data_IF_669020187862
#
_entry.id   IF_669020187862
#
_cell.length_a   1.000
_cell.length_b   1.000
_cell.length_c   1.000
_cell.angle_alpha   90.00
_cell.angle_beta   90.00
_cell.angle_gamma   90.00
#
_symmetry.space_group_name_H-M   'P 1'
#
loop_
_entity.id
_entity.type
_entity.pdbx_description
1 polymer ?
#
# COMPACT_ATOMS: atom_id res chain seq x y z
N UNK A 1 17.65 -31.96 -35.35
CA UNK A 1 19.05 -31.41 -35.62
C UNK A 1 20.03 -31.56 -36.53
N UNK A 2 20.32 -30.53 -37.22
CA UNK A 2 21.56 -30.38 -37.92
C UNK A 2 22.89 -29.79 -37.43
N UNK A 3 24.06 -30.67 -37.56
CA UNK A 3 25.31 -30.40 -36.84
C UNK A 3 26.58 -30.08 -38.30
N UNK A 4 27.50 -29.07 -37.71
CA UNK A 4 28.34 -28.96 -38.31
C UNK A 4 29.77 -29.82 -38.61
N UNK A 5 30.44 -29.51 -39.62
CA UNK A 5 31.49 -30.49 -39.85
C UNK A 5 32.61 -30.92 -38.89
N UNK A 6 32.22 -30.22 -37.85
CA UNK A 6 33.20 -30.58 -36.40
C UNK A 6 32.52 -30.96 -35.17
N UNK A 7 30.97 -31.17 -35.20
CA UNK A 7 30.08 -31.53 -34.44
C UNK A 7 29.72 -30.99 -33.26
N UNK A 8 29.51 -29.17 -33.91
CA UNK A 8 29.01 -28.50 -32.61
C UNK A 8 27.65 -28.19 -33.09
N UNK A 9 26.44 -27.89 -32.20
CA UNK A 9 25.15 -27.71 -32.71
C UNK A 9 25.18 -26.12 -33.34
N UNK A 10 24.44 -26.19 -34.81
CA UNK A 10 24.27 -24.73 -35.82
C UNK A 10 23.95 -24.09 -34.96
N UNK A 11 23.77 -22.72 -34.58
CA UNK A 11 23.22 -21.62 -33.72
C UNK A 11 22.50 -21.10 -35.04
N UNK A 12 21.39 -20.88 -35.19
CA UNK A 12 20.24 -20.26 -35.90
C UNK A 12 19.72 -19.18 -35.08
N UNK A 13 20.15 -18.01 -34.68
CA UNK A 13 19.71 -17.08 -33.94
C UNK A 13 19.40 -15.93 -35.16
N UNK A 14 18.64 -15.51 -35.47
CA UNK A 14 18.17 -14.64 -36.49
C UNK A 14 18.14 -13.24 -35.81
N UNK A 15 18.83 -12.87 -34.35
CA UNK A 15 18.65 -11.42 -34.16
C UNK A 15 20.41 -11.07 -33.37
N UNK A 16 21.71 -11.40 -34.15
CA UNK A 16 22.73 -10.97 -34.34
C UNK A 16 22.81 -9.33 -33.76
N UNK A 17 23.19 -8.73 -32.64
CA UNK A 17 23.90 -7.85 -31.98
C UNK A 17 25.15 -7.25 -32.84
N UNK A 18 24.81 -6.07 -33.59
CA UNK A 18 26.01 -5.47 -34.26
C UNK A 18 26.19 -4.88 -32.87
N UNK A 19 28.11 -4.37 -33.15
CA UNK A 19 28.59 -3.92 -32.02
C UNK A 19 28.56 -2.60 -32.45
N UNK A 20 28.24 -1.41 -31.28
CA UNK A 20 28.37 -0.02 -32.02
C UNK A 20 29.60 0.60 -31.89
N UNK A 21 30.98 -0.26 -31.80
CA UNK A 21 31.73 0.31 -32.12
C UNK A 21 33.00 0.55 -33.32
N UNK A 22 31.92 0.36 -34.54
CA UNK A 22 32.10 0.82 -35.87
C UNK A 22 31.28 1.20 -36.43
N UNK A 23 31.43 2.97 -36.08
CA UNK A 23 30.71 3.83 -36.82
C UNK A 23 32.05 4.55 -37.40
N UNK A 24 31.85 4.86 -38.48
CA UNK A 24 33.10 5.93 -39.12
C UNK A 24 32.15 7.19 -39.63
N UNK A 25 32.44 8.52 -38.94
CA UNK A 25 31.42 9.34 -39.47
C UNK A 25 32.32 10.35 -40.68
N UNK A 26 33.14 9.85 -41.40
CA UNK A 26 34.14 10.05 -42.42
C UNK A 26 33.50 10.26 -43.92
N UNK A 27 32.06 9.05 -44.37
CA UNK A 27 31.71 8.89 -45.58
C UNK A 27 30.79 9.97 -45.46
N UNK A 28 31.25 11.45 -45.79
CA UNK A 28 30.28 12.49 -46.41
C UNK A 28 29.12 11.90 -47.41
N UNK A 29 28.31 12.93 -47.23
CA UNK A 29 27.00 12.40 -48.73
C UNK A 29 27.29 13.60 -50.30
N UNK A 30 28.05 12.85 -50.94
CA UNK A 30 27.98 13.54 -52.47
C UNK A 30 26.96 13.73 -52.91
N UNK A 31 27.24 15.36 -53.51
CA UNK A 31 25.68 16.62 -53.96
C UNK A 31 24.94 15.81 -54.96
N UNK A 32 24.00 16.79 -54.80
CA UNK A 32 22.80 16.65 -56.29
C UNK A 32 23.86 17.96 -56.39
N UNK A 33 23.59 17.94 -58.12
CA UNK A 33 24.06 19.19 -58.79
C UNK A 33 22.92 19.79 -59.28
N UNK A 34 23.45 21.25 -59.29
CA UNK A 34 21.95 22.25 -60.10
C UNK A 34 21.84 22.17 -61.29
N UNK A 35 21.55 21.59 -62.05
CA UNK A 35 20.57 21.60 -63.45
C UNK A 35 19.94 23.27 -63.87
N UNK A 36 20.52 23.99 -64.31
CA UNK A 36 20.01 25.21 -64.63
C UNK A 36 19.08 24.99 -66.18
N UNK A 37 17.69 25.02 -66.16
CA UNK A 37 17.55 25.22 -67.71
C UNK A 37 16.36 26.33 -67.25
N UNK A 38 16.24 27.01 -68.41
CA UNK A 38 15.23 28.37 -69.27
C UNK A 38 14.31 28.84 -68.81
N UNK A 39 14.14 29.94 -68.61
CA UNK A 39 12.91 31.19 -68.72
C UNK A 39 11.46 30.73 -69.58
N UNK A 40 10.52 30.49 -69.43
CA UNK A 40 9.67 30.14 -70.22
C UNK A 40 8.33 30.83 -69.59
N UNK A 41 7.71 32.09 -69.53
CA UNK A 41 6.69 32.53 -68.50
C UNK A 41 5.52 31.81 -69.27
N UNK A 42 4.78 32.07 -67.84
CA UNK A 42 3.48 31.93 -67.59
C UNK A 42 2.64 32.34 -67.17
N UNK A 43 1.46 32.65 -67.20
CA UNK A 43 0.15 33.07 -67.13
C UNK A 43 -0.10 33.40 -65.49
N UNK A 44 -0.21 34.74 -64.79
CA UNK A 44 -0.78 34.14 -63.44
C UNK A 44 -2.19 34.33 -62.84
N UNK A 45 -2.77 33.04 -63.17
CA UNK A 45 -4.21 33.34 -62.52
C UNK A 45 -4.01 32.93 -61.66
N UNK A 46 -4.76 33.38 -60.64
CA UNK A 46 -4.55 33.38 -59.09
C UNK A 46 -5.21 31.67 -58.35
N UNK A 47 -4.60 30.72 -58.52
CA UNK A 47 -4.45 29.76 -57.20
C UNK A 47 -3.55 29.99 -56.33
N UNK A 48 -4.09 30.67 -55.10
CA UNK A 48 -3.82 30.51 -53.47
C UNK A 48 -3.53 29.05 -53.34
N UNK A 49 -2.32 29.08 -53.07
CA UNK A 49 -2.14 27.29 -52.35
C UNK A 49 -2.73 26.97 -51.27
N UNK A 50 -3.46 26.09 -51.48
CA UNK A 50 -4.80 25.69 -49.70
C UNK A 50 -3.41 24.89 -48.98
N UNK A 51 -3.84 25.45 -48.13
CA UNK A 51 -2.25 25.24 -46.48
C UNK A 51 -2.97 24.15 -46.48
N UNK A 52 -1.52 23.26 -46.16
CA UNK A 52 -1.69 21.52 -46.04
C UNK A 52 -2.78 21.31 -45.08
N UNK A 53 -3.13 20.37 -44.77
CA UNK A 53 -3.89 19.67 -43.64
C UNK A 53 -3.82 19.96 -42.36
N UNK A 54 -4.04 20.64 -41.35
CA UNK A 54 -3.09 20.38 -39.85
C UNK A 54 -3.33 18.97 -39.48
N UNK A 55 -2.58 18.61 -39.43
CA UNK A 55 -2.35 16.98 -38.97
C UNK A 55 -2.85 17.50 -37.18
N UNK A 56 -4.04 17.08 -37.36
CA UNK A 56 -4.38 17.19 -35.78
C UNK A 56 -4.09 16.34 -34.75
N UNK A 57 -2.49 17.32 -34.15
CA UNK A 57 -1.83 16.47 -33.00
C UNK A 57 -2.92 15.26 -31.96
N UNK A 58 -2.93 14.06 -31.81
CA UNK A 58 -3.87 13.36 -30.94
C UNK A 58 -3.97 14.39 -29.38
N UNK A 59 -5.25 14.66 -28.77
CA UNK A 59 -5.43 15.13 -28.47
C UNK A 59 -4.59 14.42 -26.65
N UNK A 60 -3.58 15.18 -26.06
CA UNK A 60 -2.81 14.90 -24.87
C UNK A 60 -4.14 14.52 -24.43
N UNK A 61 -3.73 12.67 -23.42
CA UNK A 61 -4.53 12.19 -22.40
C UNK A 61 -4.65 13.18 -21.38
N UNK A 62 -5.97 13.45 -20.97
CA UNK A 62 -5.83 14.17 -19.57
C UNK A 62 -5.66 13.42 -18.71
N UNK A 63 -4.50 13.83 -18.10
CA UNK A 63 -4.22 13.01 -16.74
C UNK A 63 -5.46 13.23 -15.82
N UNK A 64 -6.28 11.72 -15.73
CA UNK A 64 -7.60 12.37 -14.75
C UNK A 64 -6.77 12.42 -13.34
N UNK A 65 -7.41 13.64 -12.59
CA UNK A 65 -7.15 13.32 -11.28
C UNK A 65 -7.41 12.33 -10.16
N UNK A 66 -6.20 11.66 -9.37
CA UNK A 66 -6.64 10.23 -9.08
C UNK A 66 -7.74 10.61 -7.58
N UNK A 67 -8.66 10.01 -7.93
CA UNK A 67 -9.97 10.38 -6.68
C UNK A 67 -9.22 9.29 -5.10
N UNK A 68 -9.76 10.22 -4.44
CA UNK A 68 -8.83 9.42 -3.01
C UNK A 68 -10.34 8.94 -1.84
N UNK A 69 -9.86 8.20 -1.14
CA UNK A 69 -11.18 7.63 -0.29
C UNK A 69 -10.51 8.47 1.56
N UNK A 70 -11.36 8.80 2.20
CA UNK A 70 -10.79 9.09 3.44
C UNK A 70 -10.71 7.49 4.11
N UNK A 71 -9.74 7.52 4.87
CA UNK A 71 -8.96 6.32 6.12
C UNK A 71 -9.99 5.99 6.87
N UNK A 72 -10.91 6.91 7.51
CA UNK A 72 -11.63 6.69 8.79
C UNK A 72 -11.05 7.18 10.04
N UNK A 73 -9.74 7.05 10.07
CA UNK A 73 -8.85 7.38 10.86
C UNK A 73 -8.43 8.26 11.23
N UNK A 74 -8.84 8.81 12.10
CA UNK A 74 -8.18 10.27 12.64
C UNK A 74 -6.47 10.53 12.32
N UNK A 75 -6.08 11.78 11.70
CA UNK A 75 -4.78 12.13 11.39
C UNK A 75 -4.19 11.48 10.30
N UNK A 76 -4.77 10.40 9.75
CA UNK A 76 -4.23 9.40 8.61
C UNK A 76 -4.06 9.98 7.91
N UNK A 77 -5.26 10.47 7.36
CA UNK A 77 -5.24 10.85 5.58
C UNK A 77 -4.08 12.55 5.69
N UNK A 78 -3.71 12.89 6.52
CA UNK A 78 -2.85 14.30 6.58
C UNK A 78 -1.73 13.87 6.10
N UNK A 79 -1.25 12.55 6.43
CA UNK A 79 0.18 12.18 6.49
C UNK A 79 0.48 11.28 4.94
N UNK A 80 -1.03 11.11 4.84
CA UNK A 80 -0.87 10.38 3.26
C UNK A 80 -1.65 11.43 2.01
N UNK A 81 -1.19 12.70 2.50
CA UNK A 81 -1.69 13.77 1.03
C UNK A 81 -3.06 13.85 0.86
N UNK A 82 -4.09 13.39 1.83
CA UNK A 82 -5.82 13.88 1.95
C UNK A 82 -6.53 12.63 1.59
N UNK A 83 -5.73 11.26 1.99
CA UNK A 83 -6.40 9.83 2.08
C UNK A 83 -5.71 9.15 0.95
N UNK A 84 -6.08 7.77 1.10
CA UNK A 84 -5.92 6.79 0.57
C UNK A 84 -6.19 6.84 -1.43
N UNK A 85 -5.50 6.52 -1.87
CA UNK A 85 -5.75 6.51 -3.63
C UNK A 85 -6.83 5.41 -3.80
N UNK A 86 -7.91 6.08 -4.43
CA UNK A 86 -9.28 5.07 -5.05
C UNK A 86 -8.83 3.14 -5.36
N UNK A 87 -9.12 2.17 -5.60
CA UNK A 87 -8.97 1.14 -6.15
C UNK A 87 -7.50 1.10 -6.24
N UNK A 88 -6.59 1.17 -5.13
CA UNK A 88 -5.36 0.77 -4.87
C UNK A 88 -5.13 -0.50 -3.93
N UNK A 89 -3.80 -1.13 -3.51
CA UNK A 89 -3.36 -1.76 -2.92
C UNK A 89 -2.91 -1.49 -1.80
N UNK A 90 -2.64 -1.76 -0.76
CA UNK A 90 -2.04 -0.97 0.45
C UNK A 90 -1.31 -2.43 1.50
N UNK A 91 -0.16 -2.47 1.62
CA UNK A 91 0.67 -3.49 2.87
C UNK A 91 0.40 -2.59 3.91
N UNK A 92 -0.64 -3.21 4.98
CA UNK A 92 -0.34 -2.64 6.71
C UNK A 92 0.56 -3.44 7.16
N UNK A 93 1.72 -3.22 7.63
CA UNK A 93 2.77 -4.30 8.35
C UNK A 93 2.90 -3.75 9.86
N UNK A 94 3.28 -4.62 10.61
CA UNK A 94 4.16 -4.13 11.69
C UNK A 94 4.40 -5.67 12.67
N UNK A 95 4.93 -5.05 13.73
CA UNK A 95 4.91 -6.41 14.68
C UNK A 95 3.91 -6.79 15.66
N UNK A 96 3.70 -7.75 15.81
CA UNK A 96 2.44 -8.30 17.05
C UNK A 96 2.00 -7.37 18.14
N UNK A 97 0.94 -6.94 18.06
CA UNK A 97 0.48 -5.94 19.04
C UNK A 97 0.69 -4.69 18.61
N UNK A 98 1.39 -4.41 16.93
CA UNK A 98 1.25 -2.83 16.85
C UNK A 98 -0.32 -2.50 16.34
N UNK A 99 -1.31 -2.68 16.41
CA UNK A 99 -2.64 -2.35 16.48
C UNK A 99 -2.83 -2.55 14.93
N UNK A 100 -2.60 -4.06 14.02
CA UNK A 100 -2.64 -3.82 12.40
C UNK A 100 -4.27 -3.95 12.93
N UNK A 101 -4.58 -5.25 13.10
CA UNK A 101 -6.12 -5.69 13.23
C UNK A 101 -6.96 -4.82 13.39
N UNK A 102 -6.75 -3.85 14.53
CA UNK A 102 -7.22 -2.76 14.94
C UNK A 102 -7.67 -1.39 13.84
N UNK A 103 -6.57 -1.00 13.23
CA UNK A 103 -6.11 -0.48 11.97
C UNK A 103 -7.26 -0.80 11.09
N UNK A 104 -6.81 -1.60 10.05
CA UNK A 104 -8.10 -2.77 9.25
C UNK A 104 -8.83 -2.76 10.05
N UNK A 105 -9.77 -2.83 10.42
CA UNK A 105 -11.24 -2.91 11.12
C UNK A 105 -11.78 -1.71 11.05
N UNK A 106 -10.76 -1.01 11.92
CA UNK A 106 -11.20 0.25 11.69
C UNK A 106 -11.41 1.24 10.53
N UNK A 107 -10.69 0.62 9.35
CA UNK A 107 -10.77 1.29 8.00
C UNK A 107 -12.11 0.47 7.63
N UNK A 108 -12.13 -0.37 7.61
CA UNK A 108 -13.94 -0.83 7.35
C UNK A 108 -14.89 -0.33 7.93
N UNK A 109 -14.85 -0.75 9.39
CA UNK A 109 -16.00 0.42 9.87
C UNK A 109 -16.40 1.40 9.51
N UNK A 110 -15.22 2.45 9.34
CA UNK A 110 -15.22 3.80 9.83
C UNK A 110 -16.17 4.13 8.31
N UNK A 111 -15.39 2.88 7.26
CA UNK A 111 -15.92 3.08 5.40
C UNK A 111 -17.52 2.64 5.38
N UNK A 112 -18.10 1.88 6.01
CA UNK A 112 -19.59 1.41 6.09
C UNK A 112 -20.10 2.83 6.81
N UNK A 113 -19.97 3.25 8.25
CA UNK A 113 -20.54 4.09 9.08
C UNK A 113 -20.93 5.43 8.56
N UNK A 114 -19.43 6.18 8.19
CA UNK A 114 -19.03 7.35 8.01
C UNK A 114 -19.88 7.93 6.01
N UNK A 115 -19.10 6.51 5.78
CA UNK A 115 -18.91 7.15 4.15
C UNK A 115 -19.75 6.37 2.85
N UNK A 116 -20.63 5.20 3.47
CA UNK A 116 -21.66 4.34 2.91
C UNK A 116 -20.95 3.44 2.07
N UNK A 117 -19.42 2.93 2.24
CA UNK A 117 -18.77 2.53 1.37
C UNK A 117 -18.78 0.75 1.82
N UNK A 118 -19.18 -0.37 1.73
CA UNK A 118 -20.13 -1.30 1.77
C UNK A 118 -17.77 -2.26 1.63
N UNK A 119 -18.29 -3.00 2.79
CA UNK A 119 -16.76 -3.86 2.77
C UNK A 119 -16.51 -5.51 3.22
N UNK A 120 -15.25 -6.43 2.23
CA UNK A 120 -15.15 -7.35 2.97
C UNK A 120 -14.22 -7.64 3.39
N UNK A 121 -13.79 -8.33 4.84
CA UNK A 121 -13.28 -8.56 5.33
C UNK A 121 -12.89 -10.10 5.12
N UNK A 122 -11.20 -10.20 5.08
CA UNK A 122 -11.22 -12.03 5.22
C UNK A 122 -10.08 -12.53 6.53
N UNK A 123 -10.48 -13.26 6.98
CA UNK A 123 -10.23 -13.54 8.33
C UNK A 123 -9.29 -14.80 7.85
N UNK A 124 -7.65 -15.27 8.06
CA UNK A 124 -6.95 -15.96 8.13
C UNK A 124 -6.16 -16.93 9.26
N UNK A 125 -6.09 -15.49 10.14
CA UNK A 125 -5.76 -15.89 11.73
C UNK A 125 -6.22 -15.74 12.84
N UNK A 126 -7.54 -15.20 12.80
CA UNK A 126 -8.90 -15.30 14.18
C UNK A 126 -9.78 -15.72 13.35
N UNK A 127 -10.78 -16.38 14.18
CA UNK A 127 -12.26 -16.47 13.87
C UNK A 127 -13.22 -15.56 13.60
N UNK A 128 -13.99 -15.41 12.31
CA UNK A 128 -14.81 -13.97 12.78
C UNK A 128 -15.66 -13.94 13.96
N UNK A 129 -16.32 -14.82 14.59
CA UNK A 129 -16.57 -14.54 15.91
C UNK A 129 -15.42 -13.95 17.04
N UNK A 130 -14.30 -14.06 16.94
CA UNK A 130 -13.53 -13.64 17.78
C UNK A 130 -12.99 -12.32 17.24
N UNK A 131 -13.18 -12.14 15.96
CA UNK A 131 -12.85 -10.44 15.12
C UNK A 131 -14.29 -10.06 15.85
N UNK A 132 -15.42 -10.08 15.83
CA UNK A 132 -16.54 -9.28 16.24
C UNK A 132 -16.33 -9.33 17.66
N UNK A 133 -16.22 -9.91 18.45
CA UNK A 133 -16.08 -9.90 20.14
C UNK A 133 -15.37 -9.12 20.49
N UNK A 134 -13.82 -9.26 19.73
CA UNK A 134 -12.76 -8.31 19.89
C UNK A 134 -12.85 -6.85 20.21
N UNK A 135 -13.81 -6.86 18.64
CA UNK A 135 -13.79 -5.12 18.33
C UNK A 135 -15.35 -4.31 18.62
N UNK A 136 -16.31 -5.68 19.22
CA UNK A 136 -17.09 -4.86 19.72
C UNK A 136 -16.98 -4.56 21.51
N UNK A 137 -16.06 -5.87 21.65
CA UNK A 137 -15.81 -5.27 23.19
C UNK A 137 -14.63 -4.34 23.45
N UNK A 138 -13.78 -3.93 22.67
CA UNK A 138 -12.99 -3.00 22.98
C UNK A 138 -13.50 -1.51 22.78
N UNK A 139 -14.06 -1.49 21.61
CA UNK A 139 -14.45 -0.27 20.18
C UNK A 139 -16.20 0.09 20.23
N UNK A 140 -16.97 -1.11 21.20
CA UNK A 140 -18.16 -0.89 20.89
C UNK A 140 -18.38 -0.88 19.04
N UNK A 141 -17.62 -1.58 18.18
CA UNK A 141 -17.90 -1.74 16.67
C UNK A 141 -18.60 -3.04 16.75
N UNK A 142 -20.16 -2.68 16.52
CA UNK A 142 -20.73 -3.57 16.13
C UNK A 142 -20.89 -3.87 14.82
N UNK A 143 -20.14 -4.81 13.99
CA UNK A 143 -19.88 -5.75 12.89
C UNK A 143 -21.42 -6.26 12.88
N UNK A 144 -21.61 -7.46 13.47
CA UNK A 144 -22.84 -8.10 12.87
C UNK A 144 -23.86 -7.20 12.45
N UNK A 145 -24.23 -6.22 13.15
CA UNK A 145 -25.47 -5.22 12.38
C UNK A 145 -25.01 -4.94 10.87
N UNK A 146 -23.72 -4.98 11.17
CA UNK A 146 -23.61 -4.42 9.55
C UNK A 146 -23.78 -5.46 8.19
N UNK A 147 -23.25 -6.72 8.62
CA UNK A 147 -23.28 -8.39 8.16
C UNK A 147 -24.92 -8.44 8.16
N UNK A 148 -25.50 -8.53 8.86
CA UNK A 148 -27.12 -8.29 8.81
C UNK A 148 -28.01 -7.73 7.83
N UNK A 149 -27.31 -6.54 8.00
CA UNK A 149 -27.69 -5.50 6.87
C UNK A 149 -27.11 -5.49 5.37
N UNK A 150 -26.55 -6.93 4.89
CA UNK A 150 -25.31 -6.58 4.13
C UNK A 150 -24.87 -5.12 3.34
N UNK A 151 -24.35 -4.58 4.57
CA UNK A 151 -23.16 -3.66 3.88
C UNK A 151 -21.34 -4.30 4.37
N UNK A 152 -21.41 -5.51 4.99
CA UNK A 152 -19.78 -6.13 4.87
C UNK A 152 -20.53 -7.35 5.01
N UNK A 153 -19.14 -8.25 4.17
CA UNK A 153 -19.24 -9.83 4.76
C UNK A 153 -17.88 -10.15 5.13
N UNK A 154 -17.68 -10.69 6.13
CA UNK A 154 -16.77 -11.44 7.22
C UNK A 154 -16.76 -12.76 6.34
N UNK A 155 -15.52 -13.21 5.72
CA UNK A 155 -15.36 -14.29 4.90
C UNK A 155 -14.15 -15.19 5.81
N UNK A 156 -14.69 -16.55 6.37
CA UNK A 156 -13.92 -17.34 6.92
C UNK A 156 -13.33 -18.06 6.48
N UNK A 157 -11.69 -18.17 6.11
CA UNK A 157 -10.71 -18.59 5.08
C UNK A 157 -10.11 -19.56 6.07
N UNK A 158 -9.69 -19.46 7.67
CA UNK A 158 -9.28 -19.93 8.66
C UNK A 158 -9.73 -21.23 9.09
N UNK A 159 -10.92 -21.61 8.73
CA UNK A 159 -11.72 -22.59 9.07
C UNK A 159 -11.12 -23.83 8.03
N UNK A 160 -11.47 -23.23 6.92
CA UNK A 160 -10.90 -24.10 5.96
C UNK A 160 -9.24 -24.68 5.87
N UNK A 161 -8.60 -23.77 6.26
CA UNK A 161 -7.53 -24.18 5.94
C UNK A 161 -6.70 -24.52 7.11
N UNK A 162 -7.34 -24.69 8.16
CA UNK A 162 -6.68 -25.46 9.47
C UNK A 162 -7.84 -26.97 9.45
N UNK A 163 -8.60 -27.18 8.35
CA UNK A 163 -9.33 -28.66 8.20
C UNK A 163 -10.58 -28.40 9.10
N UNK A 164 -10.79 -27.09 9.94
CA UNK A 164 -11.60 -26.81 10.79
C UNK A 164 -13.60 -26.97 10.22
N UNK A 165 -14.43 -27.56 10.85
CA UNK A 165 -15.65 -26.84 10.50
C UNK A 165 -16.26 -25.39 10.81
N UNK A 166 -16.78 -24.60 10.01
CA UNK A 166 -17.35 -23.42 10.46
C UNK A 166 -19.24 -23.23 10.13
N UNK A 167 -19.16 -22.60 11.09
CA UNK A 167 -20.54 -22.24 11.43
C UNK A 167 -20.90 -20.73 10.78
N UNK A 168 -19.78 -20.06 9.57
CA UNK A 168 -20.32 -18.91 8.86
C UNK A 168 -20.88 -19.14 7.75
N UNK A 169 -21.61 -17.88 7.40
CA UNK A 169 -22.31 -17.68 6.60
C UNK A 169 -21.30 -17.62 5.12
N UNK A 170 -20.10 -17.09 5.27
CA UNK A 170 -19.05 -16.94 4.54
C UNK A 170 -17.91 -17.57 4.53
N UNK A 171 -17.53 -18.73 3.96
CA UNK A 171 -16.81 -19.60 4.11
C UNK A 171 -15.95 -20.07 2.53
N UNK A 172 -14.63 -20.10 2.75
CA UNK A 172 -13.32 -20.43 1.55
C UNK A 172 -14.12 -22.24 1.47
N UNK A 173 -14.64 -22.81 0.96
CA UNK A 173 -15.00 -24.32 0.66
C UNK A 173 -13.30 -24.91 0.95
N UNK A 174 -13.69 -26.34 1.45
CA UNK A 174 -12.59 -27.60 1.16
C UNK A 174 -12.46 -28.16 0.06
N UNK A 175 -10.79 -28.55 -0.57
CA UNK A 175 -9.89 -28.17 0.21
C UNK A 175 -9.63 -26.79 -0.06
N UNK A 176 -8.84 -25.72 1.09
CA UNK A 176 -8.35 -24.70 0.90
C UNK A 176 -7.19 -24.74 0.00
N UNK A 177 -7.33 -23.84 -1.40
CA UNK A 177 -6.76 -23.70 -2.50
C UNK A 177 -6.61 -21.87 -2.80
N UNK A 178 -5.67 -21.84 -3.39
CA UNK A 178 -5.56 -19.79 -3.54
C UNK A 178 -6.87 -19.90 -4.16
N UNK A 179 -7.30 -20.69 -5.49
CA UNK A 179 -8.14 -20.68 -6.44
C UNK A 179 -9.31 -20.16 -5.23
N UNK A 180 -9.93 -21.36 -4.88
CA UNK A 180 -10.93 -21.30 -3.79
C UNK A 180 -11.07 -19.59 -2.91
N UNK A 181 -9.56 -19.57 -3.01
CA UNK A 181 -9.74 -17.99 -1.53
C UNK A 181 -10.04 -17.09 -2.83
N UNK A 182 -9.55 -16.80 -3.78
CA UNK A 182 -9.71 -16.04 -4.97
C UNK A 182 -11.25 -15.85 -5.55
N UNK A 183 -11.81 -17.08 -5.31
CA UNK A 183 -13.14 -17.22 -6.01
C UNK A 183 -14.29 -16.39 -4.83
N UNK A 184 -14.01 -16.92 -3.33
CA UNK A 184 -15.18 -16.45 -2.70
C UNK A 184 -14.51 -15.17 -2.14
N UNK A 185 -13.29 -14.49 -2.69
CA UNK A 185 -13.35 -13.05 -2.28
C UNK A 185 -13.84 -12.17 -3.48
N UNK A 186 -13.76 -12.50 -4.32
CA UNK A 186 -14.77 -11.96 -5.49
C UNK A 186 -16.12 -12.19 -5.28
N UNK A 187 -17.08 -13.45 -4.89
CA UNK A 187 -17.71 -13.45 -4.81
C UNK A 187 -18.59 -12.80 -3.44
N UNK A 188 -17.77 -12.64 -2.39
CA UNK A 188 -18.04 -11.55 -1.23
C UNK A 188 -18.05 -10.35 -1.91
N UNK A 189 -17.13 -9.66 -2.86
CA UNK A 189 -17.26 -8.15 -3.09
C UNK A 189 -18.29 -8.14 -4.04
N UNK A 190 -18.44 -9.44 -4.92
CA UNK A 190 -20.24 -8.63 -5.47
C UNK A 190 -21.20 -8.59 -4.71
N UNK A 191 -21.44 -9.84 -3.79
CA UNK A 191 -22.72 -10.13 -3.13
C UNK A 191 -22.93 -8.49 -2.78
N UNK A 192 -21.77 -7.58 -1.60
CA UNK A 192 -22.39 -6.69 -0.93
C UNK A 192 -21.75 -5.32 -1.52
N UNK A 193 -21.30 -5.25 -3.08
CA UNK A 193 -20.54 -4.25 -3.85
C UNK A 193 -19.95 -3.54 -2.94
N UNK A 194 -18.51 -4.05 -2.83
CA UNK A 194 -17.82 -3.77 -1.55
C UNK A 194 -16.61 -2.71 -2.63
N UNK A 195 -16.51 -1.85 -1.61
CA UNK A 195 -15.46 -0.72 -1.84
C UNK A 195 -13.99 -1.23 -1.19
N UNK A 196 -14.37 -1.47 -0.29
CA UNK A 196 -13.34 -1.21 0.95
C UNK A 196 -12.80 -2.92 1.09
N UNK A 197 -11.61 -3.62 0.96
CA UNK A 197 -11.25 -4.80 1.72
C UNK A 197 -10.10 -5.08 2.33
N UNK A 198 -10.26 -6.10 3.09
CA UNK A 198 -8.97 -6.26 4.42
C UNK A 198 -8.75 -7.94 4.18
N UNK A 199 -7.55 -8.13 4.35
CA UNK A 199 -7.16 -9.54 4.31
C UNK A 199 -6.10 -9.70 5.46
N UNK A 200 -6.37 -10.19 6.05
CA UNK A 200 -5.75 -10.29 8.02
C UNK A 200 -5.57 -11.76 7.83
N UNK A 201 -4.43 -12.13 7.95
CA UNK A 201 -3.14 -11.53 7.75
C UNK A 201 -2.63 -12.63 6.34
N UNK A 202 -1.58 -12.17 5.34
CA UNK A 202 -0.92 -12.90 4.67
C UNK A 202 0.23 -13.61 5.26
N UNK A 203 0.50 -13.47 6.32
CA UNK A 203 1.27 -14.33 7.24
C UNK A 203 0.89 -15.80 7.32
N UNK A 204 -0.37 -15.89 7.64
CA UNK A 204 -0.90 -17.60 7.66
C UNK A 204 -0.78 -18.27 6.20
N UNK A 205 -0.44 -16.95 5.38
CA UNK A 205 -0.30 -18.39 3.83
C UNK A 205 0.92 -18.41 3.82
N UNK A 206 2.16 -17.76 4.42
CA UNK A 206 3.26 -17.33 3.91
C UNK A 206 4.50 -18.33 4.48
N UNK A 207 3.61 -19.05 5.86
CA UNK A 207 3.84 -20.48 6.04
C UNK A 207 3.76 -21.53 5.07
N UNK A 208 2.90 -21.65 4.24
CA UNK A 208 2.59 -23.00 3.54
C UNK A 208 3.58 -22.70 1.74
N UNK A 209 3.38 -21.67 1.69
CA UNK A 209 4.07 -21.01 0.36
C UNK A 209 5.48 -20.62 0.01
N UNK A 210 5.93 -21.36 -1.36
CA UNK A 210 7.15 -20.51 -1.30
C UNK A 210 6.69 -18.91 -1.76
N UNK A 211 8.73 -18.86 -1.51
CA UNK A 211 8.81 -16.92 -1.55
C UNK A 211 7.68 -16.99 -3.33
N UNK A 212 8.23 -17.29 -4.49
CA UNK A 212 7.67 -17.32 -5.65
C UNK A 212 5.97 -16.87 -5.74
N UNK A 213 5.46 -18.34 -4.82
CA UNK A 213 4.03 -18.68 -5.18
C UNK A 213 3.59 -17.36 -4.39
N UNK A 214 4.02 -17.35 -3.38
CA UNK A 214 3.38 -15.95 -2.70
C UNK A 214 3.53 -14.61 -3.50
N UNK A 215 4.78 -13.89 -4.40
CA UNK A 215 4.59 -13.64 -4.90
C UNK A 215 3.54 -13.45 -6.00
N UNK A 216 3.41 -14.59 -6.63
CA UNK A 216 2.46 -14.81 -8.23
C UNK A 216 1.17 -14.26 -7.29
N UNK A 217 0.67 -15.21 -6.07
CA UNK A 217 -0.56 -15.14 -5.46
C UNK A 217 -0.87 -13.22 -5.44
N UNK A 218 0.44 -12.38 -4.69
CA UNK A 218 -0.05 -11.52 -4.31
C UNK A 218 -0.35 -10.50 -5.54
N UNK A 219 0.48 -10.93 -6.91
CA UNK A 219 0.44 -10.18 -7.58
C UNK A 219 -0.88 -10.74 -8.70
N UNK A 220 -1.32 -11.61 -8.22
CA UNK A 220 -2.87 -12.10 -9.05
C UNK A 220 -4.50 -11.02 -8.10
N UNK A 221 -3.70 -11.49 -6.60
CA UNK A 221 -4.59 -10.91 -5.60
C UNK A 221 -4.85 -9.23 -5.98
N UNK A 222 -3.68 -8.37 -6.44
CA UNK A 222 -3.82 -6.90 -6.69
C UNK A 222 -4.70 -6.83 -7.68
N UNK A 223 -4.03 -7.55 -8.87
CA UNK A 223 -5.37 -7.25 -9.88
C UNK A 223 -6.60 -7.42 -10.02
N UNK A 224 -6.65 -8.25 -8.86
CA UNK A 224 -8.08 -8.76 -9.32
C UNK A 224 -9.16 -7.34 -8.66
N UNK A 225 -8.30 -7.19 -7.25
CA UNK A 225 -8.56 -6.59 -6.33
C UNK A 225 -9.10 -4.85 -6.67
N UNK A 226 -8.16 -4.60 -7.79
CA UNK A 226 -7.91 -3.66 -8.72
C UNK A 226 -9.27 -3.28 -9.85
N UNK A 227 -9.12 -4.66 -10.24
CA UNK A 227 -10.71 -4.83 -11.33
C UNK A 227 -11.71 -4.51 -10.94
N UNK A 228 -12.18 -5.43 -9.45
CA UNK A 228 -13.24 -4.59 -8.50
C UNK A 228 -13.25 -3.12 -8.05
N UNK A 229 -12.22 -2.82 -8.34
CA UNK A 229 -12.67 -1.26 -7.91
C UNK A 229 -12.33 -1.10 -6.26
N UNK A 230 -11.82 -2.31 -5.81
CA UNK A 230 -11.78 -1.92 -4.28
C UNK A 230 -10.12 -1.28 -3.64
N UNK A 231 -10.57 -0.22 -2.91
CA UNK A 231 -9.36 0.15 -2.12
C UNK A 231 -8.85 -1.10 -1.04
N UNK A 232 -7.83 -1.76 -0.95
CA UNK A 232 -7.65 -2.71 0.00
C UNK A 232 -6.21 -3.03 1.04
N UNK A 233 -6.45 -2.82 2.09
CA UNK A 233 -5.33 -3.11 2.69
C UNK A 233 -5.44 -4.93 3.07
N UNK A 234 -3.77 -5.17 2.76
CA UNK A 234 -3.31 -6.35 2.97
C UNK A 234 -2.77 -6.12 4.15
N UNK A 235 -2.74 -7.33 5.57
CA UNK A 235 -2.11 -7.14 6.38
C UNK A 235 -1.07 -8.12 6.73
N UNK A 236 0.31 -7.88 6.94
CA UNK A 236 1.32 -8.49 7.45
C UNK A 236 1.62 -8.46 8.70
N UNK A 237 2.64 -9.56 9.44
CA UNK A 237 3.63 -9.19 10.05
C UNK A 237 4.69 -8.75 10.01
N UNK A 238 5.61 -8.05 10.43
CA UNK A 238 6.85 -7.67 10.29
C UNK A 238 7.86 -8.37 9.65
N UNK A 239 8.23 -9.22 8.54
CA UNK A 239 9.20 -10.07 8.45
C UNK A 239 10.51 -9.38 9.32
N UNK A 240 10.75 -9.73 10.41
CA UNK A 240 12.21 -9.81 10.90
C UNK A 240 13.21 -9.66 9.57
N UNK A 241 13.46 -8.77 9.60
CA UNK A 241 14.84 -8.00 8.64
C UNK A 241 15.73 -9.06 8.40
N UNK A 242 15.87 -10.06 7.65
CA UNK A 242 16.33 -11.22 7.84
C UNK A 242 17.87 -10.24 7.86
N UNK A 243 18.87 -10.88 8.47
CA UNK A 243 20.08 -10.08 8.85
C UNK A 243 20.88 -9.60 7.57
N UNK A 244 20.30 -9.68 6.37
CA UNK A 244 20.69 -9.87 4.81
C UNK A 244 20.03 -8.38 4.23
N UNK A 245 19.28 -7.37 5.04
CA UNK A 245 18.51 -6.56 4.67
C UNK A 245 17.52 -6.83 3.32
N UNK A 246 17.18 -7.75 3.16
CA UNK A 246 16.05 -8.05 2.03
C UNK A 246 14.66 -7.67 2.30
N UNK A 247 14.10 -6.92 1.67
CA UNK A 247 12.93 -6.38 1.81
C UNK A 247 11.99 -7.41 1.42
N UNK A 248 10.84 -7.69 2.21
CA UNK A 248 9.89 -8.67 1.76
C UNK A 248 9.23 -8.41 -0.03
N UNK A 249 8.85 -9.57 0.14
CA UNK A 249 8.47 -9.68 -1.52
C UNK A 249 7.31 -9.02 -1.93
N UNK A 250 6.39 -8.34 -0.91
CA UNK A 250 5.18 -8.00 -0.79
C UNK A 250 5.34 -6.29 -0.78
N UNK A 251 6.37 -5.88 -0.26
CA UNK A 251 6.71 -4.28 -0.51
C UNK A 251 7.28 -4.19 -1.95
N UNK A 252 7.24 -5.36 -2.57
CA UNK A 252 7.23 -4.47 -4.32
C UNK A 252 6.46 -4.22 -4.95
N UNK A 253 5.38 -5.21 -5.24
CA UNK A 253 3.96 -5.48 -5.52
C UNK A 253 2.97 -4.52 -5.00
N UNK A 254 3.16 -3.95 -4.31
CA UNK A 254 1.24 -2.87 -3.24
C UNK A 254 2.26 -1.47 -4.10
N UNK A 255 0.74 -0.44 -3.78
CA UNK A 255 1.07 0.75 -4.61
C UNK A 255 1.78 1.45 -3.53
N UNK A 256 1.45 1.00 -2.31
CA UNK A 256 1.36 1.71 -1.02
C UNK A 256 2.09 0.73 0.55
N UNK A 257 2.61 1.73 1.47
CA UNK A 257 2.92 1.01 2.81
C UNK A 257 2.77 1.57 3.63
N UNK A 258 1.65 1.35 4.84
CA UNK A 258 1.73 1.70 6.26
C UNK A 258 2.68 0.93 7.36
N UNK A 259 3.54 1.15 7.67
CA UNK A 259 4.04 0.47 8.57
C UNK A 259 3.90 0.88 10.24
N UNK A 260 2.83 -0.04 11.09
CA UNK A 260 3.09 0.33 12.37
C UNK A 260 4.45 -0.27 13.21
N UNK A 261 4.73 0.56 14.30
CA UNK A 261 5.90 0.21 15.16
C UNK A 261 5.22 0.72 16.57
N UNK A 262 5.81 -0.08 17.95
CA UNK A 262 5.61 -0.53 19.16
C UNK A 262 7.01 -0.46 19.37
N UNK A 263 7.32 0.62 20.61
CA UNK A 263 8.82 0.38 21.30
C UNK A 263 7.93 0.47 22.94
N UNK A 264 8.85 0.43 23.66
CA UNK A 264 8.69 0.18 25.43
C UNK A 264 9.71 1.22 25.02
N UNK A 265 8.91 2.37 25.88
CA UNK A 265 10.06 3.70 26.36
C UNK A 265 10.01 3.90 27.50
N UNK A 266 10.99 4.07 28.69
CA UNK A 266 10.84 4.35 29.52
C UNK A 266 10.13 5.87 29.52
N UNK A 267 9.35 6.13 30.11
CA UNK A 267 8.58 7.44 30.22
C UNK A 267 8.53 7.70 32.25
N UNK A 268 9.10 8.46 32.43
CA UNK A 268 8.58 9.14 33.93
C UNK A 268 9.28 8.51 35.01
N UNK A 269 10.45 9.37 35.35
CA UNK A 269 10.90 9.19 36.47
C UNK A 269 9.87 10.47 37.12
N UNK A 270 8.46 10.04 37.94
CA UNK A 270 7.92 10.82 38.96
C UNK A 270 8.88 11.11 40.22
N UNK A 271 9.62 12.01 40.50
CA UNK A 271 9.83 12.32 41.57
C UNK A 271 8.96 12.86 42.43
N UNK A 272 7.93 11.87 42.93
CA UNK A 272 7.16 12.88 43.79
C UNK A 272 7.51 13.39 45.23
N UNK A 273 8.06 14.75 44.80
CA UNK A 273 8.04 15.28 46.12
C UNK A 273 7.20 15.41 46.79
N UNK A 274 7.06 14.57 48.45
CA UNK A 274 6.23 14.89 48.77
C UNK A 274 6.93 15.68 50.04
N UNK A 275 6.42 17.30 49.40
CA UNK A 275 6.55 18.45 50.22
C UNK A 275 5.58 18.60 51.58
N UNK A 276 5.37 17.39 52.35
CA UNK A 276 4.61 17.58 53.68
C UNK A 276 5.22 17.09 54.60
N UNK A 277 6.27 16.62 54.50
CA UNK A 277 6.83 15.61 55.67
C UNK A 277 8.47 15.73 56.44
N UNK A 278 8.50 17.09 55.63
CA UNK A 278 10.28 17.55 56.39
C UNK A 278 10.12 18.19 57.17
N UNK A 279 9.08 17.91 58.11
CA UNK A 279 9.22 18.36 59.91
C UNK A 279 9.60 17.53 60.67
N UNK A 280 9.54 16.19 60.24
CA UNK A 280 9.98 14.75 61.04
C UNK A 280 11.65 14.25 60.24
N UNK A 281 12.46 14.38 60.99
CA UNK A 281 14.07 14.09 60.53
C UNK A 281 13.99 12.59 60.59
N UNK A 282 13.08 12.12 59.44
CA UNK A 282 13.78 10.15 59.14
C UNK A 282 14.22 10.67 57.31
N UNK A 283 15.31 10.42 57.40
CA UNK A 283 15.71 9.54 55.89
C UNK A 283 14.88 9.25 54.87
N UNK A 284 14.00 9.68 54.17
CA UNK A 284 12.81 9.41 52.57
C UNK A 284 13.94 8.67 52.30
N UNK A 285 13.66 7.49 51.72
CA UNK A 285 14.26 6.21 50.93
C UNK A 285 13.35 7.07 49.59
N UNK A 286 13.76 7.61 48.60
CA UNK A 286 13.77 8.05 47.78
C UNK A 286 13.05 6.76 46.60
N UNK A 287 11.55 6.63 46.78
CA UNK A 287 11.10 5.95 45.44
C UNK A 287 10.91 5.70 44.56
N UNK A 288 11.79 5.75 43.60
CA UNK A 288 11.66 6.40 42.06
C UNK A 288 10.91 5.20 41.40
N UNK A 289 9.27 5.57 41.15
CA UNK A 289 8.82 4.87 40.60
C UNK A 289 8.72 4.95 38.53
N UNK A 290 9.44 3.94 37.79
CA UNK A 290 9.76 3.64 36.45
C UNK A 290 8.87 3.13 35.93
N UNK A 291 7.72 3.83 35.07
CA UNK A 291 6.87 3.37 34.29
C UNK A 291 7.63 2.69 33.05
N UNK A 292 7.27 1.71 32.26
CA UNK A 292 7.47 1.61 30.84
C UNK A 292 6.08 1.82 30.22
N UNK A 293 6.06 3.09 29.16
CA UNK A 293 5.07 3.01 28.25
C UNK A 293 5.43 2.74 27.02
N UNK A 294 4.35 1.75 26.67
CA UNK A 294 4.04 1.45 25.08
C UNK A 294 3.91 2.80 24.21
N UNK A 295 5.42 3.19 23.35
CA UNK A 295 5.15 4.28 22.66
C UNK A 295 4.96 3.42 21.16
N UNK A 296 3.41 4.01 20.43
CA UNK A 296 3.49 3.48 18.63
C UNK A 296 3.22 5.05 18.05
N UNK A 297 3.77 4.53 16.38
CA UNK A 297 4.49 5.21 15.76
C UNK A 297 3.75 4.74 14.28
N UNK A 298 3.29 5.19 13.54
CA UNK A 298 3.08 4.88 12.57
C UNK A 298 4.12 5.95 11.24
N UNK A 299 4.46 5.07 10.00
CA UNK A 299 5.18 5.14 9.61
C UNK A 299 4.54 5.40 7.42
N UNK A 300 5.03 5.99 6.54
CA UNK A 300 4.49 5.45 5.34
C UNK A 300 5.85 5.25 4.47
N UNK A 301 6.38 4.51 4.39
CA UNK A 301 7.72 3.95 3.80
C UNK A 301 7.32 4.30 2.09
N UNK A 302 6.17 3.93 1.58
CA UNK A 302 6.04 4.04 -0.14
C UNK A 302 4.31 4.37 -0.22
N UNK A 303 4.22 5.36 -0.69
CA UNK A 303 2.80 5.70 -1.85
C UNK A 303 2.98 5.87 -2.76
N UNK A 304 2.58 5.10 -4.08
CA UNK A 304 2.62 5.28 -5.68
C UNK A 304 2.08 6.81 -6.04
N UNK A 305 1.96 7.50 -6.80
CA UNK A 305 0.97 8.35 -7.02
C UNK A 305 0.87 9.58 -6.25
N UNK A 306 1.37 10.16 -4.89
CA UNK A 306 1.22 11.07 -3.92
C UNK A 306 2.40 11.21 -3.23
N UNK A 307 2.26 12.27 -2.83
CA UNK A 307 3.64 12.84 -1.71
C UNK A 307 2.58 12.13 -0.44
N UNK A 308 3.23 12.01 0.45
CA UNK A 308 3.48 11.43 1.90
C UNK A 308 4.64 11.91 2.82
N UNK A 309 4.21 11.70 4.02
CA UNK A 309 5.15 11.99 5.18
C UNK A 309 6.00 11.33 5.27
N UNK A 310 7.57 11.59 5.30
CA UNK A 310 8.93 11.23 5.41
C UNK A 310 9.11 10.79 6.73
N UNK A 311 7.84 11.04 8.08
CA UNK A 311 8.95 10.80 8.78
C UNK A 311 7.55 10.05 9.88
N UNK A 312 8.08 9.31 10.70
CA UNK A 312 6.69 8.40 12.04
C UNK A 312 5.96 9.49 12.51
N UNK A 313 5.19 8.97 12.98
CA UNK A 313 3.99 9.94 13.18
C UNK A 313 3.61 8.88 14.77
N UNK A 314 3.87 9.69 15.97
CA UNK A 314 2.61 8.84 16.94
C UNK A 314 1.54 8.53 16.73
N UNK A 315 0.68 7.63 17.34
CA UNK A 315 -0.47 7.53 17.52
C UNK A 315 -0.45 6.50 19.07
N UNK A 316 -2.05 6.73 19.09
CA UNK A 316 -2.57 5.97 20.27
C UNK A 316 -3.38 5.36 20.09
N UNK A 317 -4.53 4.29 20.56
CA UNK A 317 -5.14 3.20 20.61
C UNK A 317 -5.90 3.65 22.07
N UNK A 318 -7.35 4.39 21.78
CA UNK A 318 -8.22 4.23 22.83
C UNK A 318 -9.50 4.18 22.36
N UNK A 319 -10.50 3.87 23.42
CA UNK A 319 -12.13 3.51 22.89
C UNK A 319 -12.52 3.94 21.72
N UNK A 320 -12.22 4.90 20.79
CA UNK A 320 -12.49 5.15 19.86
C UNK A 320 -12.13 4.53 18.23
N UNK A 321 -10.98 3.46 18.88
CA UNK A 321 -9.75 3.04 17.89
C UNK A 321 -8.14 3.86 17.87
N UNK A 322 -7.97 3.76 16.30
CA UNK A 322 -6.69 4.60 16.28
C UNK A 322 -6.96 5.46 16.31
N UNK A 323 -6.02 6.87 16.77
CA UNK A 323 -5.60 7.97 16.28
C UNK A 323 -4.67 8.43 16.19
N UNK A 324 -3.85 8.88 14.88
CA UNK A 324 -2.32 9.56 14.61
C UNK A 324 -2.40 10.64 15.13
N UNK A 325 -1.84 11.08 16.00
CA UNK A 325 -1.35 12.72 16.94
C UNK A 325 -1.00 13.33 15.46
N UNK A 326 -1.25 14.59 14.89
CA UNK A 326 -0.64 15.51 14.61
C UNK A 326 0.64 16.35 15.06
N UNK A 327 1.59 16.65 14.52
CA UNK A 327 2.95 17.29 15.24
C UNK A 327 2.04 18.57 15.58
N UNK A 328 2.38 19.53 16.56
CA UNK A 328 2.58 20.70 16.82
C UNK A 328 2.97 21.85 15.66
N UNK A 329 2.10 22.67 15.75
CA UNK A 329 2.35 23.41 14.39
C UNK A 329 4.09 24.42 14.72
N UNK A 330 4.23 24.54 16.15
CA UNK A 330 5.67 24.64 16.23
C UNK A 330 6.99 24.09 15.73
N UNK A 331 6.42 22.65 15.99
CA UNK A 331 7.74 21.52 15.93
C UNK A 331 7.41 21.59 13.86
N UNK A 332 6.15 21.49 13.57
CA UNK A 332 6.61 21.73 11.83
C UNK A 332 7.59 23.04 11.62
N UNK A 333 6.86 24.16 12.25
CA UNK A 333 7.65 25.36 11.81
C UNK A 333 9.65 25.03 11.83
N UNK A 334 9.80 24.64 13.06
CA UNK A 334 11.00 24.27 13.33
C UNK A 334 11.80 23.47 11.88
N UNK A 335 11.15 22.02 12.26
CA UNK A 335 11.44 21.03 10.93
C UNK A 335 11.65 21.77 9.89
N UNK A 336 10.87 22.68 9.48
CA UNK A 336 11.08 23.05 8.29
C UNK A 336 12.29 24.50 7.60
N UNK A 337 12.34 25.01 9.18
CA UNK A 337 13.58 26.09 9.17
C UNK A 337 15.16 24.98 9.44
N UNK A 338 15.12 23.74 10.33
CA UNK A 338 16.17 23.10 9.80
C UNK A 338 16.46 22.50 8.53
N UNK A 339 15.19 21.97 7.57
CA UNK A 339 15.57 21.27 6.27
C UNK A 339 15.77 22.83 5.32
N UNK A 340 15.52 23.57 5.10
CA UNK A 340 15.76 24.90 4.88
C UNK A 340 17.65 25.42 4.99
N UNK A 341 17.67 25.25 6.02
CA UNK A 341 19.36 25.40 6.73
C UNK A 341 20.17 24.88 6.05
N UNK A 342 20.05 23.46 5.71
CA UNK A 342 20.45 21.85 5.47
C UNK A 342 21.07 22.01 3.52
N UNK A 343 19.84 22.70 3.04
CA UNK A 343 19.86 22.57 1.35
C UNK A 343 20.82 24.38 1.12
N UNK A 344 21.28 24.78 1.85
CA UNK A 344 22.21 26.12 1.74
C UNK A 344 23.84 25.92 1.20
N UNK A 345 24.13 24.80 2.25
CA UNK A 345 25.38 24.02 2.65
C UNK A 345 25.79 22.90 1.37
#
# INVERSE_FOLDING_TARGET
>A
MSYDDQGQPANNDPYSYQDPSQYDPSQGYTGYESGSSENQGYDNSGYAPTPPPQEQQPARPQLQQLQRISSGIPGFDQIVGGGLIRDRVYLLSGPAGAGKTIFSTQFLYNGISKYNENGVYVVLEETPQQLRENVYNSFGWNIQTYEDNGNIVVLDAISSRLGLSSGERYVVPRPFTLESLLYEIQNAIQTVNARRVVIDSLDAMSLELTQVDLRSLIQRLTMILKSFGCTTLLVSGQAETTSQGRKSVEEYVVDGMIRLHHNLEESVSGETTLEQNALQGNSLEEDSFSMKVRSRKVEIPKMRGTSHSQYQHPFIINENGIEIKSEPEVTKRLRRAIFKAKQVD
#
